data_IF_467150139868
#
_entry.id   IF_467150139868
#
_cell.length_a   1.000
_cell.length_b   1.000
_cell.length_c   1.000
_cell.angle_alpha   90.00
_cell.angle_beta   90.00
_cell.angle_gamma   90.00
#
_symmetry.space_group_name_H-M   'P 1'
#
loop_
_entity.id
_entity.type
_entity.pdbx_description
1 polymer ?
#
# COMPACT_ATOMS: atom_id res chain seq x y z
N UNK A 1 -1.17 -20.66 -16.64
CA UNK A 1 -1.48 -20.34 -18.05
C UNK A 1 -0.52 -19.72 -19.08
N UNK A 2 0.58 -19.65 -18.17
CA UNK A 2 1.49 -19.16 -19.30
C UNK A 2 1.37 -19.48 -21.01
N UNK A 3 1.78 -21.35 -20.46
CA UNK A 3 1.81 -22.04 -22.13
C UNK A 3 1.11 -21.86 -22.96
N UNK A 4 -0.69 -21.94 -22.81
CA UNK A 4 -1.55 -21.98 -22.99
C UNK A 4 -2.34 -20.41 -23.92
N UNK A 5 -1.62 -19.36 -23.56
CA UNK A 5 -2.40 -18.14 -23.86
C UNK A 5 -1.69 -17.92 -25.04
N UNK A 6 -2.57 -17.10 -25.81
CA UNK A 6 -1.84 -17.01 -27.06
C UNK A 6 -0.65 -15.70 -27.29
N UNK A 7 0.61 -15.66 -28.48
CA UNK A 7 1.42 -15.17 -28.59
C UNK A 7 1.25 -13.59 -28.21
N UNK A 8 0.39 -13.21 -28.20
CA UNK A 8 -0.13 -11.57 -28.41
C UNK A 8 -1.43 -11.23 -27.21
N UNK A 9 -0.95 -12.28 -26.01
CA UNK A 9 -1.85 -11.95 -24.78
C UNK A 9 -0.59 -10.97 -23.78
N UNK A 10 -0.96 -10.39 -23.41
CA UNK A 10 -0.66 -9.63 -22.04
C UNK A 10 -1.27 -9.97 -20.68
N UNK A 11 -0.17 -10.24 -19.99
CA UNK A 11 -0.74 -11.11 -18.80
C UNK A 11 -0.56 -9.37 -17.28
N UNK A 12 -1.39 -9.22 -16.59
CA UNK A 12 -0.81 -8.28 -15.49
C UNK A 12 -1.61 -8.75 -14.16
N UNK A 13 -1.34 -8.17 -13.22
CA UNK A 13 -1.69 -8.75 -11.99
C UNK A 13 -2.00 -7.33 -10.90
N UNK A 14 -3.07 -7.89 -10.02
CA UNK A 14 -2.99 -6.90 -8.86
C UNK A 14 -2.64 -6.68 -7.56
N UNK A 15 -1.74 -7.65 -7.40
CA UNK A 15 -1.22 -8.57 -5.67
C UNK A 15 -0.85 -7.27 -5.50
N UNK A 16 -0.89 -7.34 -3.81
CA UNK A 16 0.09 -5.77 -2.96
C UNK A 16 1.67 -6.42 -2.51
N UNK A 17 2.47 -7.11 -3.19
CA UNK A 17 3.69 -7.60 -3.31
C UNK A 17 3.80 -7.85 -4.33
N UNK A 18 5.39 -7.52 -5.00
CA UNK A 18 5.67 -7.56 -6.71
C UNK A 18 7.20 -8.94 -6.89
N UNK A 19 8.23 -8.46 -6.21
CA UNK A 19 9.18 -9.49 -6.14
C UNK A 19 8.42 -10.70 -6.61
N UNK A 20 7.95 -11.40 -5.53
CA UNK A 20 7.28 -13.04 -6.29
C UNK A 20 6.88 -12.98 -7.66
N UNK A 21 6.01 -12.22 -7.94
CA UNK A 21 5.21 -12.36 -9.52
C UNK A 21 5.96 -12.47 -10.42
N UNK A 22 6.88 -11.21 -10.22
CA UNK A 22 8.17 -10.76 -11.06
C UNK A 22 9.12 -12.15 -11.44
N UNK A 23 9.47 -12.47 -10.06
CA UNK A 23 10.54 -13.86 -10.36
C UNK A 23 9.72 -14.95 -11.15
N UNK A 24 7.75 -15.14 -10.55
CA UNK A 24 7.47 -16.14 -11.59
C UNK A 24 7.39 -16.32 -12.46
N UNK A 25 6.88 -14.51 -13.05
CA UNK A 25 7.00 -14.60 -14.81
C UNK A 25 7.94 -14.66 -15.59
N UNK A 26 9.28 -14.32 -15.09
CA UNK A 26 10.45 -14.94 -15.44
C UNK A 26 10.94 -15.98 -15.80
N UNK A 27 10.33 -16.98 -14.35
CA UNK A 27 10.61 -18.51 -14.77
C UNK A 27 9.47 -18.82 -15.81
N UNK A 28 8.04 -18.45 -16.09
CA UNK A 28 7.74 -19.15 -16.95
C UNK A 28 7.66 -18.67 -18.30
N UNK A 29 8.19 -17.53 -18.72
CA UNK A 29 8.11 -16.85 -19.52
C UNK A 29 9.51 -16.31 -20.26
N UNK A 30 10.27 -16.77 -19.88
CA UNK A 30 11.77 -16.56 -19.63
C UNK A 30 12.09 -15.28 -20.50
N UNK A 31 13.06 -15.33 -21.73
CA UNK A 31 13.10 -13.96 -22.55
C UNK A 31 11.80 -12.72 -23.02
N UNK A 32 10.79 -13.94 -23.00
CA UNK A 32 9.60 -12.98 -23.51
C UNK A 32 8.86 -12.47 -22.56
N UNK A 33 8.79 -12.28 -20.99
CA UNK A 33 8.17 -11.80 -19.77
C UNK A 33 8.26 -10.37 -20.07
N UNK A 34 9.10 -9.92 -20.49
CA UNK A 34 8.99 -8.06 -20.30
C UNK A 34 8.28 -8.01 -21.00
N UNK A 35 7.54 -8.93 -22.80
CA UNK A 35 6.67 -8.73 -23.72
C UNK A 35 5.18 -8.95 -23.05
N UNK A 36 4.85 -10.23 -21.93
CA UNK A 36 3.92 -11.01 -22.14
C UNK A 36 3.30 -10.61 -20.65
N UNK A 37 4.17 -9.81 -19.74
CA UNK A 37 3.75 -9.66 -18.33
C UNK A 37 4.00 -8.14 -18.01
N UNK A 38 2.77 -7.43 -17.59
CA UNK A 38 2.92 -5.99 -17.05
C UNK A 38 2.41 -6.12 -15.17
N UNK A 39 2.96 -6.29 -14.82
CA UNK A 39 2.31 -6.65 -12.88
C UNK A 39 2.39 -5.03 -12.49
N UNK A 40 1.25 -5.30 -12.00
CA UNK A 40 0.86 -4.50 -11.09
C UNK A 40 -0.05 -4.36 -9.99
N UNK A 41 -0.08 -3.10 -9.10
CA UNK A 41 -0.60 -2.80 -7.71
C UNK A 41 -1.21 -1.67 -7.75
N UNK A 42 -2.51 -2.01 -7.87
CA UNK A 42 -3.80 -0.35 -7.61
C UNK A 42 -3.57 -0.21 -6.14
N UNK A 43 -2.84 1.22 -5.66
CA UNK A 43 -2.96 1.31 -4.07
C UNK A 43 -4.68 2.10 -3.88
N UNK A 44 -5.73 1.15 -4.50
CA UNK A 44 -6.50 1.31 -3.85
C UNK A 44 -7.51 -0.15 -3.27
N UNK A 45 -8.60 -0.25 -2.46
CA UNK A 45 -8.94 -0.60 -1.38
C UNK A 45 -10.07 -0.66 -0.23
N UNK A 46 -11.30 -1.34 -0.27
CA UNK A 46 -12.02 -1.18 0.52
C UNK A 46 -11.89 -2.61 1.64
N UNK A 47 -12.33 -2.25 2.64
CA UNK A 47 -12.27 -2.97 4.07
C UNK A 47 -12.91 -4.48 3.56
N UNK A 48 -13.96 -3.86 3.16
CA UNK A 48 -15.18 -5.27 2.16
C UNK A 48 -14.47 -5.72 0.69
N UNK A 49 -14.85 -7.58 1.05
CA UNK A 49 -14.51 -7.78 0.07
C UNK A 49 -15.29 -8.25 -1.08
N UNK A 50 -15.51 -8.35 -1.52
CA UNK A 50 -16.66 -9.30 -3.27
C UNK A 50 -16.54 -8.38 -4.14
N UNK A 51 -17.75 -9.18 -5.08
CA UNK A 51 -17.85 -8.41 -6.56
C UNK A 51 -19.28 -7.28 -5.96
N UNK A 52 -19.89 -7.61 -5.11
CA UNK A 52 -20.59 -7.22 -4.55
C UNK A 52 -20.28 -5.06 -3.99
N UNK A 53 -19.69 -5.44 -4.01
CA UNK A 53 -18.42 -3.94 -2.83
C UNK A 53 -17.71 -3.31 -4.05
N UNK A 54 -17.75 -4.06 -5.38
CA UNK A 54 -17.29 -3.71 -6.80
C UNK A 54 -17.88 -1.74 -6.64
N UNK A 55 -16.79 -1.03 -7.03
CA UNK A 55 -17.12 0.54 -7.40
C UNK A 55 -16.35 0.76 -8.82
N UNK A 56 -16.83 1.73 -9.51
CA UNK A 56 -16.22 2.18 -10.71
C UNK A 56 -15.39 2.98 -10.66
N UNK A 57 -15.76 3.41 -9.30
CA UNK A 57 -14.49 5.10 -9.04
C UNK A 57 -13.81 4.54 -7.86
N UNK A 58 -13.43 3.17 -7.80
CA UNK A 58 -12.03 2.69 -7.07
C UNK A 58 -10.52 3.00 -7.33
N UNK A 59 -10.51 3.47 -8.32
CA UNK A 59 -9.24 3.98 -9.00
C UNK A 59 -9.01 5.00 -9.18
N UNK A 60 -9.89 6.06 -9.06
CA UNK A 60 -9.73 7.59 -9.19
C UNK A 60 -9.03 8.03 -8.71
N UNK A 61 -8.09 8.99 -8.86
CA UNK A 61 -6.96 9.67 -7.96
C UNK A 61 -6.28 8.52 -7.24
N UNK A 62 -6.36 7.16 -7.26
CA UNK A 62 -5.40 6.38 -6.95
C UNK A 62 -4.08 5.91 -7.37
N UNK A 63 -2.82 5.66 -6.86
CA UNK A 63 -1.83 5.45 -7.55
C UNK A 63 -1.76 4.30 -8.01
N UNK A 64 -1.59 3.44 -9.55
CA UNK A 64 -1.29 2.23 -9.79
C UNK A 64 0.32 1.95 -10.09
N UNK A 65 0.98 1.35 -9.03
CA UNK A 65 2.45 1.00 -9.63
C UNK A 65 2.30 -0.24 -10.39
N UNK A 66 3.49 0.61 -11.43
CA UNK A 66 3.56 -1.12 -12.12
C UNK A 66 5.31 -1.13 -12.20
N UNK A 67 5.62 -2.36 -12.37
CA UNK A 67 7.07 -2.93 -11.96
C UNK A 67 7.60 -3.69 -13.06
N UNK A 68 7.80 -2.91 -13.98
CA UNK A 68 7.96 -3.58 -15.47
C UNK A 68 9.05 -4.60 -15.48
N UNK A 69 9.12 -5.51 -16.05
CA UNK A 69 10.43 -6.60 -16.33
C UNK A 69 11.20 -6.12 -17.21
N UNK A 70 12.76 -5.82 -16.74
CA UNK A 70 14.10 -5.80 -17.62
C UNK A 70 13.38 -5.11 -19.60
N UNK A 71 13.81 -3.87 -19.09
CA UNK A 71 14.08 -2.96 -20.68
C UNK A 71 12.00 -2.83 -21.22
N UNK A 72 11.47 -3.39 -20.48
CA UNK A 72 10.04 -3.05 -20.59
C UNK A 72 9.17 -1.45 -20.69
N UNK A 73 9.14 -0.92 -21.69
CA UNK A 73 8.54 0.35 -21.80
C UNK A 73 7.14 -0.14 -21.56
N UNK A 74 7.14 0.50 -20.35
CA UNK A 74 5.40 0.41 -20.07
C UNK A 74 4.17 1.25 -20.33
N UNK A 75 4.39 2.09 -21.86
CA UNK A 75 3.70 3.09 -22.60
C UNK A 75 3.49 2.16 -24.30
N UNK A 76 4.41 0.78 -24.59
CA UNK A 76 4.74 0.84 -25.48
C UNK A 76 3.79 -0.65 -26.23
N UNK A 77 3.20 -0.60 -27.00
CA UNK A 77 2.81 -1.84 -27.34
C UNK A 77 1.67 -2.61 -26.02
N UNK A 78 1.17 -3.72 -26.37
CA UNK A 78 0.24 -3.78 -25.36
C UNK A 78 0.23 -3.62 -24.07
N UNK A 79 1.08 -2.87 -23.14
CA UNK A 79 1.31 -2.95 -22.35
C UNK A 79 0.82 -1.46 -22.22
N UNK A 80 1.59 -0.64 -22.99
CA UNK A 80 1.01 0.88 -23.50
C UNK A 80 -0.63 0.98 -23.47
N UNK A 81 -1.02 0.36 -24.41
CA UNK A 81 -2.80 -0.13 -24.29
C UNK A 81 -3.49 0.05 -22.97
N UNK A 82 -3.05 -1.01 -22.00
CA UNK A 82 -3.47 -1.42 -20.90
C UNK A 82 -3.14 -0.02 -19.89
N UNK A 83 -1.98 0.24 -20.24
CA UNK A 83 -1.79 1.54 -19.20
C UNK A 83 -2.54 2.98 -19.26
N UNK A 84 -2.60 3.14 -20.49
CA UNK A 84 -3.39 4.14 -21.25
C UNK A 84 -5.27 3.93 -20.57
N UNK A 85 -5.70 2.54 -20.45
CA UNK A 85 -6.74 2.12 -19.72
C UNK A 85 -6.95 2.60 -18.55
N UNK A 86 -5.94 2.37 -17.40
CA UNK A 86 -5.35 2.62 -16.21
C UNK A 86 -5.72 3.77 -15.70
N UNK A 87 -4.97 4.37 -16.88
CA UNK A 87 -5.31 6.25 -16.71
C UNK A 87 -6.55 7.01 -16.85
N UNK A 88 -7.32 6.32 -17.94
CA UNK A 88 -8.69 6.13 -18.73
C UNK A 88 -9.84 6.07 -17.29
N UNK A 89 -9.43 5.43 -16.33
CA UNK A 89 -10.65 5.12 -15.51
C UNK A 89 -9.79 6.09 -13.78
N UNK A 90 -9.00 6.97 -14.29
CA UNK A 90 -9.02 7.88 -13.42
C UNK A 90 -7.47 7.34 -12.35
N UNK A 91 -6.93 6.33 -12.46
CA UNK A 91 -5.41 6.04 -11.55
C UNK A 91 -4.11 6.63 -11.72
N UNK A 92 -3.24 6.94 -10.89
CA UNK A 92 -2.25 7.74 -11.39
C UNK A 92 -0.94 6.95 -11.49
N UNK A 93 -0.57 7.22 -12.82
CA UNK A 93 0.37 5.67 -13.21
C UNK A 93 1.50 6.01 -12.53
N UNK A 94 2.34 5.36 -11.91
CA UNK A 94 3.91 5.30 -11.33
C UNK A 94 4.28 4.21 -11.69
N UNK A 95 5.75 3.87 -11.87
CA UNK A 95 6.63 3.12 -12.06
C UNK A 95 7.73 2.61 -11.50
N UNK A 96 8.97 1.64 -10.86
CA UNK A 96 9.50 1.48 -10.15
C UNK A 96 9.55 -0.10 -10.14
N UNK A 97 11.07 -0.17 -9.69
CA UNK A 97 11.55 -1.63 -9.38
C UNK A 97 10.50 -2.86 -8.52
N UNK A 98 10.72 -4.18 -8.75
CA UNK A 98 9.29 -4.54 -8.40
C UNK A 98 9.93 -5.02 -6.36
N UNK A 99 11.72 -4.98 -6.33
CA UNK A 99 12.03 -4.84 -5.22
C UNK A 99 11.72 -3.39 -4.24
N UNK A 100 12.10 -2.49 -5.16
CA UNK A 100 11.74 -0.60 -4.53
C UNK A 100 10.18 -0.96 -3.84
N UNK A 101 9.02 -0.97 -4.69
CA UNK A 101 7.98 -1.18 -4.92
C UNK A 101 7.49 -1.99 -3.12
N UNK A 102 8.12 -3.44 -3.11
CA UNK A 102 8.15 -4.17 -1.94
C UNK A 102 8.50 -3.43 -0.99
N UNK A 103 9.31 -2.71 -0.70
CA UNK A 103 10.59 -2.44 0.03
C UNK A 103 9.67 -1.01 0.62
N UNK A 104 8.98 -0.30 -0.18
CA UNK A 104 7.83 1.01 -0.38
C UNK A 104 6.56 0.60 0.83
N UNK A 105 6.27 -0.16 -0.37
CA UNK A 105 4.34 -0.83 0.11
C UNK A 105 5.11 -1.36 1.87
N UNK A 106 5.70 -1.83 2.31
CA UNK A 106 6.38 -2.28 3.48
C UNK A 106 6.09 -1.04 4.38
N UNK A 107 6.31 -0.23 4.08
CA UNK A 107 6.56 1.39 4.76
C UNK A 107 5.17 2.20 4.87
N UNK A 108 4.27 2.44 3.61
CA UNK A 108 3.34 2.95 3.12
C UNK A 108 2.00 2.21 3.13
N UNK A 109 2.00 0.56 3.74
CA UNK A 109 0.69 -0.02 3.51
C UNK A 109 1.11 -1.04 5.17
N UNK A 110 2.02 -2.01 4.95
CA UNK A 110 1.71 -3.32 5.70
C UNK A 110 2.14 -2.89 7.41
N UNK A 111 3.31 -2.27 7.41
CA UNK A 111 3.78 -1.41 8.52
C UNK A 111 2.05 -0.98 9.31
N UNK A 112 1.19 -0.01 8.45
CA UNK A 112 0.77 0.48 9.22
C UNK A 112 -0.60 -0.46 9.58
N UNK A 113 -0.57 -1.31 8.80
CA UNK A 113 -1.93 -2.37 9.27
C UNK A 113 -1.07 -3.16 10.65
N UNK A 114 0.09 -3.38 10.44
CA UNK A 114 0.54 -4.09 11.90
C UNK A 114 0.59 -3.68 12.94
N UNK A 115 1.03 -2.01 12.79
CA UNK A 115 0.74 -1.41 13.83
C UNK A 115 -0.85 -1.42 14.21
N UNK A 116 -1.79 -1.29 13.68
CA UNK A 116 -3.15 -1.68 13.66
C UNK A 116 -3.60 -2.51 14.54
N UNK A 117 -3.36 -3.70 13.83
CA UNK A 117 -3.40 -4.72 14.50
C UNK A 117 -3.12 -4.96 15.94
N UNK A 118 -1.60 -4.53 15.97
CA UNK A 118 -0.99 -4.87 17.19
C UNK A 118 -1.57 -4.31 18.25
N UNK A 119 -1.94 -2.54 18.31
CA UNK A 119 -2.44 -1.60 19.34
C UNK A 119 -3.72 -2.24 19.40
N UNK A 120 -4.90 -2.62 18.48
CA UNK A 120 -6.19 -3.24 18.71
C UNK A 120 -6.04 -4.78 19.85
N UNK A 121 -5.09 -5.28 19.43
CA UNK A 121 -4.86 -6.64 20.44
C UNK A 121 -4.22 -6.11 21.51
N UNK A 122 -3.51 -5.71 21.85
CA UNK A 122 -2.90 -4.82 23.18
C UNK A 122 -3.97 -4.44 24.10
N UNK A 123 -4.82 -3.33 23.52
CA UNK A 123 -6.08 -2.75 24.03
C UNK A 123 -7.18 -3.90 24.58
N UNK A 124 -7.61 -4.77 23.87
CA UNK A 124 -8.24 -6.04 24.23
C UNK A 124 -7.64 -6.94 25.51
N UNK A 125 -6.19 -6.79 25.64
CA UNK A 125 -5.36 -7.56 26.31
C UNK A 125 -5.38 -7.00 27.46
N UNK A 126 -5.09 -5.48 27.43
CA UNK A 126 -4.99 -4.79 28.88
C UNK A 126 -6.73 -4.17 29.35
N UNK A 127 -7.59 -4.09 28.81
CA UNK A 127 -9.14 -3.92 29.14
C UNK A 127 -10.22 -4.80 29.10
N UNK A 128 -9.65 -5.65 28.19
CA UNK A 128 -10.97 -7.22 27.77
C UNK A 128 -11.85 -6.21 26.49
N UNK A 129 -12.12 -7.39 25.99
CA UNK A 129 -13.22 -7.44 25.15
C UNK A 129 -14.37 -6.63 24.55
N UNK A 130 -15.04 -6.68 25.74
CA UNK A 130 -16.23 -6.10 26.03
C UNK A 130 -15.94 -4.86 26.35
N UNK A 131 -14.44 -4.01 26.75
CA UNK A 131 -14.41 -2.79 26.93
C UNK A 131 -14.84 -1.57 26.12
N UNK A 132 -16.05 -0.74 26.57
CA UNK A 132 -16.37 0.47 25.63
C UNK A 132 -15.33 1.30 24.83
N UNK A 133 -14.03 1.18 24.49
CA UNK A 133 -13.19 2.33 24.23
C UNK A 133 -13.18 2.69 23.06
N UNK A 134 -13.84 1.91 21.87
CA UNK A 134 -14.28 2.54 20.87
C UNK A 134 -14.93 3.75 20.96
N UNK A 135 -16.18 3.71 21.56
CA UNK A 135 -16.93 4.68 21.92
C UNK A 135 -16.25 5.96 23.36
N UNK A 136 -15.54 5.20 24.30
CA UNK A 136 -14.90 6.59 24.88
C UNK A 136 -13.81 6.71 24.32
N UNK A 137 -13.20 5.94 23.53
CA UNK A 137 -12.02 6.64 22.66
C UNK A 137 -11.55 7.89 21.53
N UNK A 138 -11.24 8.66 21.42
CA UNK A 138 -11.59 10.07 20.85
C UNK A 138 -11.33 9.58 19.43
N UNK A 139 -11.61 10.37 18.53
CA UNK A 139 -11.57 10.21 16.36
C UNK A 139 -9.70 9.47 16.30
N UNK A 140 -8.88 9.74 17.10
CA UNK A 140 -7.29 9.37 16.70
C UNK A 140 -7.32 7.86 16.83
N UNK A 141 -8.27 7.52 17.78
CA UNK A 141 -8.18 5.63 18.42
C UNK A 141 -8.79 5.01 17.13
N UNK A 142 -10.22 5.82 17.29
CA UNK A 142 -11.31 5.08 15.78
C UNK A 142 -10.01 5.07 14.41
N UNK A 143 -9.59 5.85 14.02
CA UNK A 143 -8.79 6.19 12.92
C UNK A 143 -7.50 5.40 12.72
N UNK A 144 -6.73 4.69 14.27
CA UNK A 144 -5.47 4.29 13.81
C UNK A 144 -6.31 2.55 13.98
N UNK A 145 -7.21 2.06 14.81
CA UNK A 145 -7.46 0.84 14.94
C UNK A 145 -8.63 0.80 13.15
N UNK A 146 -9.26 1.89 12.95
CA UNK A 146 -9.73 0.84 11.75
C UNK A 146 -9.65 0.22 10.70
N UNK A 147 -8.26 -0.62 10.73
CA UNK A 147 -7.89 -1.26 9.81
C UNK A 147 -7.69 -2.98 10.61
N UNK A 148 -7.36 -2.21 11.69
CA UNK A 148 -7.07 -3.93 12.22
C UNK A 148 -7.99 -4.85 12.06
N UNK A 149 -9.48 -4.84 11.77
CA UNK A 149 -10.58 -5.61 11.87
C UNK A 149 -10.44 -6.50 10.02
N UNK A 150 -9.57 -5.77 9.31
CA UNK A 150 -8.75 -6.45 8.03
C UNK A 150 -8.26 -7.94 8.43
N UNK A 151 -9.23 -9.05 7.58
CA UNK A 151 -9.26 -10.48 7.14
C UNK A 151 -7.50 -10.84 7.09
N UNK A 152 -7.03 -11.74 7.82
CA UNK A 152 -5.73 -12.35 7.67
C UNK A 152 -5.51 -13.45 6.46
N UNK A 153 -6.70 -13.85 6.08
CA UNK A 153 -6.48 -14.36 5.22
C UNK A 153 -5.77 -13.46 4.05
N UNK A 154 -6.28 -12.23 4.07
CA UNK A 154 -5.58 -11.24 3.03
C UNK A 154 -4.31 -11.16 3.05
N UNK A 155 -3.67 -10.79 4.50
CA UNK A 155 -2.85 -10.28 4.95
C UNK A 155 -1.58 -11.29 5.22
N UNK A 156 -1.64 -12.29 5.07
CA UNK A 156 -1.03 -13.90 5.80
C UNK A 156 -0.11 -13.95 3.92
N UNK A 157 -0.46 -13.43 2.98
CA UNK A 157 0.43 -13.72 1.60
C UNK A 157 1.05 -12.61 1.80
N UNK A 158 0.80 -11.45 1.79
CA UNK A 158 1.35 -10.31 1.71
C UNK A 158 2.68 -10.53 3.23
N UNK A 159 2.43 -11.12 4.39
CA UNK A 159 3.17 -10.79 5.25
C UNK A 159 4.27 -12.03 4.47
N UNK A 160 4.19 -13.01 4.03
CA UNK A 160 5.10 -14.03 3.98
C UNK A 160 5.65 -13.53 2.54
N UNK A 161 5.45 -13.24 1.88
CA UNK A 161 5.70 -12.45 0.27
C UNK A 161 6.88 -11.58 0.87
N UNK A 162 6.62 -10.53 1.74
CA UNK A 162 7.52 -9.17 2.11
C UNK A 162 7.93 -9.75 3.37
N UNK A 163 8.21 -10.26 4.19
CA UNK A 163 8.67 -10.98 4.87
C UNK A 163 9.75 -9.54 5.68
N UNK A 164 10.83 -10.12 4.77
CA UNK A 164 12.34 -9.20 5.08
C UNK A 164 11.83 -7.65 5.01
N UNK A 165 11.30 -7.36 4.38
CA UNK A 165 11.07 -5.52 4.12
C UNK A 165 10.20 -5.21 5.45
N UNK A 166 8.82 -6.28 5.92
CA UNK A 166 7.74 -6.09 6.48
C UNK A 166 8.63 -6.00 8.22
N UNK A 167 9.57 -7.15 8.37
CA UNK A 167 10.94 -7.20 9.66
C UNK A 167 11.52 -6.02 9.68
N UNK A 168 12.17 -5.41 8.91
CA UNK A 168 13.15 -4.46 8.95
C UNK A 168 12.52 -3.21 9.11
N UNK A 169 11.37 -2.75 8.75
CA UNK A 169 10.22 -1.77 9.08
C UNK A 169 9.63 -2.03 10.46
N UNK A 170 9.21 -3.20 10.91
CA UNK A 170 9.14 -3.14 12.35
C UNK A 170 9.83 -3.21 13.13
N UNK A 171 10.80 -3.56 13.16
CA UNK A 171 12.53 -3.43 14.06
C UNK A 171 12.21 -1.83 14.13
N UNK A 172 12.56 -1.35 12.85
CA UNK A 172 12.73 0.41 13.13
C UNK A 172 11.85 1.11 13.70
N UNK A 173 10.58 0.07 13.66
CA UNK A 173 9.60 1.61 14.44
C UNK A 173 9.76 1.37 15.68
N UNK A 174 9.80 -0.31 16.36
CA UNK A 174 9.83 -0.38 17.50
C UNK A 174 11.30 0.18 18.26
N UNK A 175 12.17 0.39 17.39
CA UNK A 175 13.20 1.28 18.02
C UNK A 175 13.23 2.78 18.58
N UNK A 176 11.90 3.01 17.19
CA UNK A 176 12.07 5.07 17.27
C UNK A 176 10.52 4.86 18.70
N UNK A 177 9.84 3.40 19.11
CA UNK A 177 8.61 3.82 20.00
C UNK A 177 9.91 3.65 21.46
N UNK A 178 10.71 2.64 21.37
CA UNK A 178 11.48 2.78 22.39
C UNK A 178 12.14 3.72 22.86
N UNK A 179 13.02 4.64 21.97
CA UNK A 179 13.51 5.98 22.01
C UNK A 179 11.95 7.08 22.62
N UNK A 180 11.18 6.79 22.25
CA UNK A 180 9.86 7.82 22.96
C UNK A 180 10.02 6.95 24.00
N UNK A 181 9.27 6.19 24.19
CA UNK A 181 9.18 5.79 25.92
C UNK A 181 10.59 5.98 26.83
N UNK A 182 11.58 5.89 26.66
CA UNK A 182 12.73 5.89 27.20
C UNK A 182 13.05 7.73 27.60
N UNK A 183 12.69 8.93 26.88
CA UNK A 183 12.65 10.33 26.39
C UNK A 183 11.48 10.85 26.68
N UNK A 184 10.27 10.60 27.75
CA UNK A 184 8.75 10.96 27.27
C UNK A 184 9.00 12.41 28.48
N UNK A 185 10.20 12.71 28.91
CA UNK A 185 9.93 13.79 30.01
C UNK A 185 10.93 14.68 29.46
N UNK A 186 11.85 14.14 28.50
CA UNK A 186 12.97 15.36 27.53
C UNK A 186 12.81 15.58 26.50
N UNK A 187 13.80 16.70 26.39
CA UNK A 187 13.47 17.45 24.68
C UNK A 187 13.96 16.73 23.62
N UNK A 188 14.48 15.57 23.85
CA UNK A 188 14.28 14.87 22.83
C UNK A 188 12.70 14.26 22.35
N UNK A 189 11.71 14.51 23.30
CA UNK A 189 10.58 13.76 22.63
C UNK A 189 10.14 15.16 21.77
N UNK A 190 10.12 16.40 22.21
CA UNK A 190 9.92 17.67 21.10
C UNK A 190 10.70 17.05 19.76
N UNK A 191 11.91 16.86 20.08
CA UNK A 191 12.36 16.51 18.76
C UNK A 191 12.24 15.83 17.42
N UNK A 192 11.48 14.39 18.41
CA UNK A 192 10.87 13.60 17.55
C UNK A 192 9.35 13.97 16.93
N UNK A 193 8.94 15.20 17.74
CA UNK A 193 7.33 15.71 17.02
C UNK A 193 7.38 16.38 15.96
N UNK A 194 8.98 17.18 15.79
CA UNK A 194 9.49 18.77 14.76
C UNK A 194 10.16 17.33 13.66
N UNK A 195 10.46 16.21 14.16
CA UNK A 195 10.91 15.27 12.70
C UNK A 195 9.75 14.68 11.80
N UNK A 196 8.60 14.46 12.89
CA UNK A 196 7.37 13.99 12.23
C UNK A 196 6.49 14.77 12.11
N UNK A 197 6.36 16.22 11.66
CA UNK A 197 6.09 17.06 10.98
C UNK A 197 6.41 17.16 9.88
N UNK A 198 8.18 17.27 9.64
CA UNK A 198 8.41 17.20 7.93
C UNK A 198 7.64 15.94 7.03
N UNK A 199 6.87 15.02 7.97
CA UNK A 199 6.08 14.49 6.47
C UNK A 199 4.77 15.60 5.85
N UNK A 200 4.58 16.36 6.82
CA UNK A 200 3.16 17.08 6.11
C UNK A 200 3.56 18.15 5.32
N UNK A 201 5.22 18.87 5.48
CA UNK A 201 5.46 19.57 4.75
C UNK A 201 6.11 19.42 3.11
N UNK A 202 5.88 17.97 2.95
CA UNK A 202 5.96 17.66 1.40
C UNK A 202 4.51 17.29 1.21
N UNK A 203 3.30 17.58 1.98
CA UNK A 203 2.14 17.82 0.82
C UNK A 203 2.00 18.73 0.46
N UNK A 204 1.57 18.85 -0.98
CA UNK A 204 0.80 20.32 -1.45
C UNK A 204 -0.36 20.40 -1.14
N UNK A 205 -0.16 21.76 -0.51
CA UNK A 205 -1.51 22.55 -0.11
C UNK A 205 -2.20 22.58 -1.18
N UNK A 206 -3.20 21.77 -0.64
CA UNK A 206 -4.72 21.93 -1.73
C UNK A 206 -5.32 23.20 -1.60
N UNK A 207 -5.05 23.95 -2.43
CA UNK A 207 -5.44 25.32 -2.59
C UNK A 207 -7.13 25.04 -2.76
N UNK A 208 -7.59 26.37 -1.96
CA UNK A 208 -9.08 26.01 -1.99
C UNK A 208 -9.63 26.95 -2.92
N UNK A 209 -9.99 26.98 -3.81
CA UNK A 209 -10.60 27.44 -5.11
C UNK A 209 -11.86 28.12 -4.37
N UNK A 210 -11.45 29.64 -4.31
CA UNK A 210 -13.04 30.19 -4.18
C UNK A 210 -13.17 30.67 -5.21
N UNK A 211 -14.70 29.38 -5.46
CA UNK A 211 -15.51 29.79 -6.41
C UNK A 211 -16.17 31.05 -5.83
N UNK A 212 -16.07 32.09 -6.27
CA UNK A 212 -16.90 33.54 -6.31
C UNK A 212 -17.85 33.73 -7.21
N UNK A 213 -18.74 32.54 -7.50
CA UNK A 213 -20.07 32.72 -8.88
C UNK A 213 -20.26 34.59 -8.59
N UNK A 214 -19.86 35.16 -9.70
CA UNK A 214 -20.98 36.44 -9.63
C UNK A 214 -22.13 36.35 -10.70
N UNK A 215 -23.13 36.90 -9.76
CA UNK A 215 -24.20 37.29 -10.70
C UNK A 215 -23.90 38.38 -11.43
#
# INVERSE_FOLDING_TARGET
MGPVLPARTLLTDVGSTKVEVVARAGAVFGKNAGRRFLPGHPMAGKEQSGVEFADADLFQGATWFFTPLNNQNIYNGLSGEFVAGVEKIGARVASMDAAEHDHLCAWISQLPQMISTALAASLVDEFGEDAPLLETGGRALREITRISASPYSMWRDIALTNKKNLQKALLKLEQRLAHVRENLGTRELAMEFERAHQLKKGLPRRHRGTEKVNR
#
